data_IF_210962058911
#
_entry.id   IF_210962058911
#
_cell.length_a   1.000
_cell.length_b   1.000
_cell.length_c   1.000
_cell.angle_alpha   90.00
_cell.angle_beta   90.00
_cell.angle_gamma   90.00
#
_symmetry.space_group_name_H-M   'P 1'
#
loop_
_entity.id
_entity.type
_entity.pdbx_description
1 polymer ?
#
# COMPACT_ATOMS: atom_id res chain seq x y z
N UNK A 1 -7.83 4.77 29.68
CA UNK A 1 -6.69 4.30 28.34
C UNK A 1 -5.92 5.66 28.62
N UNK A 2 -4.28 5.36 28.61
CA UNK A 2 -3.54 6.62 28.51
C UNK A 2 -3.85 6.87 27.17
N UNK A 3 -2.81 8.38 26.62
CA UNK A 3 -3.45 8.97 25.51
C UNK A 3 -2.51 7.98 24.70
N UNK A 4 -1.16 7.55 25.13
CA UNK A 4 0.04 6.10 23.91
C UNK A 4 -0.88 5.43 23.93
N UNK A 5 -1.92 4.60 25.00
CA UNK A 5 -2.72 3.46 24.24
C UNK A 5 -3.63 3.98 23.45
N UNK A 6 -4.38 5.09 23.43
CA UNK A 6 -5.41 5.54 22.71
C UNK A 6 -4.34 5.53 21.16
N UNK A 7 -3.91 6.66 21.10
CA UNK A 7 -2.39 6.94 19.77
C UNK A 7 -2.31 5.77 19.16
N UNK A 8 -1.59 4.83 20.07
CA UNK A 8 -1.25 3.05 19.58
C UNK A 8 -2.39 2.25 18.97
N UNK A 9 -4.02 2.54 19.43
CA UNK A 9 -4.66 1.82 19.00
C UNK A 9 -5.60 2.15 17.70
N UNK A 10 -4.99 3.81 17.61
CA UNK A 10 -5.47 4.23 16.33
C UNK A 10 -4.60 3.75 15.06
N UNK A 11 -3.67 3.65 15.39
CA UNK A 11 -2.08 3.29 14.74
C UNK A 11 -2.57 1.89 13.91
N UNK A 12 -3.02 1.04 14.73
CA UNK A 12 -3.22 -1.08 14.75
C UNK A 12 -4.53 -0.68 13.53
N UNK A 13 -5.48 0.09 14.28
CA UNK A 13 -6.76 0.61 13.29
C UNK A 13 -6.05 1.12 12.02
N UNK A 14 -5.60 2.10 11.64
CA UNK A 14 -5.37 2.07 10.45
C UNK A 14 -4.60 1.39 9.53
N UNK A 15 -3.38 0.68 10.01
CA UNK A 15 -2.95 -0.25 9.39
C UNK A 15 -3.84 -1.98 9.04
N UNK A 16 -4.84 -2.06 10.03
CA UNK A 16 -5.83 -2.97 9.98
C UNK A 16 -6.47 -2.78 8.48
N UNK A 17 -7.23 -1.48 8.48
CA UNK A 17 -7.61 -0.62 7.54
C UNK A 17 -7.34 -0.68 6.14
N UNK A 18 -5.77 -0.19 6.33
CA UNK A 18 -4.88 -0.82 4.99
C UNK A 18 -4.79 -2.35 4.81
N UNK A 19 -4.35 -3.17 5.54
CA UNK A 19 -4.48 -4.45 5.13
C UNK A 19 -5.68 -4.87 4.66
N UNK A 20 -6.71 -4.86 4.94
CA UNK A 20 -8.22 -4.98 4.51
C UNK A 20 -8.47 -4.42 2.95
N UNK A 21 -7.96 -2.98 3.27
CA UNK A 21 -8.22 -3.14 1.32
C UNK A 21 -7.42 -3.25 0.47
N UNK A 22 -5.81 -3.42 1.03
CA UNK A 22 -5.28 -4.35 0.27
C UNK A 22 -6.13 -5.46 -0.32
N UNK A 23 -6.21 -6.15 0.41
CA UNK A 23 -6.88 -7.81 0.43
C UNK A 23 -8.20 -7.91 0.03
N UNK A 24 -8.86 -6.30 -0.19
CA UNK A 24 -10.16 -6.76 -0.80
C UNK A 24 -10.97 -5.75 -1.71
N UNK A 25 -10.23 -4.94 -2.16
CA UNK A 25 -10.38 -3.56 -2.49
C UNK A 25 -9.04 -3.70 -4.41
N UNK A 26 -8.09 -3.45 -3.66
CA UNK A 26 -7.07 -3.58 -4.39
C UNK A 26 -6.87 -5.53 -5.04
N UNK A 27 -6.52 -6.09 -4.23
CA UNK A 27 -6.20 -7.60 -3.83
C UNK A 27 -7.00 -8.30 -5.67
N UNK A 28 -8.05 -8.23 -5.80
CA UNK A 28 -8.92 -8.59 -7.03
C UNK A 28 -8.26 -8.33 -8.20
N UNK A 29 -7.83 -6.77 -8.34
CA UNK A 29 -7.29 -6.24 -9.76
C UNK A 29 -5.76 -6.91 -9.93
N UNK A 30 -4.77 -7.55 -9.07
CA UNK A 30 -3.24 -7.76 -8.88
C UNK A 30 -3.27 -8.93 -10.28
N UNK A 31 -4.61 -10.13 -10.25
CA UNK A 31 -4.10 -10.90 -11.41
C UNK A 31 -4.23 -10.29 -12.92
N UNK A 32 -4.53 -9.17 -13.47
CA UNK A 32 -4.19 -8.61 -14.30
C UNK A 32 -2.85 -8.36 -14.57
N UNK A 33 -1.77 -8.26 -13.88
CA UNK A 33 -0.82 -7.90 -14.26
C UNK A 33 0.09 -9.06 -14.86
N UNK A 34 -0.99 -9.57 -15.42
CA UNK A 34 -0.30 -10.97 -16.51
C UNK A 34 -0.80 -10.33 -17.67
N UNK A 35 0.08 -10.78 -18.68
CA UNK A 35 -1.11 -10.54 -20.17
C UNK A 35 -1.61 -11.91 -20.48
N UNK A 36 -1.89 -12.80 -19.49
CA UNK A 36 -2.64 -14.19 -19.83
C UNK A 36 -4.35 -13.77 -19.39
N UNK A 37 -4.34 -13.59 -17.98
CA UNK A 37 -5.22 -12.92 -17.39
C UNK A 37 -6.04 -11.54 -18.06
N UNK A 38 -4.78 -10.55 -18.11
CA UNK A 38 -5.53 -9.55 -19.39
C UNK A 38 -6.53 -9.68 -20.85
N UNK A 39 -5.50 -11.40 -21.16
CA UNK A 39 -6.32 -11.19 -22.66
C UNK A 39 -7.25 -11.51 -22.46
N UNK A 40 -8.02 -12.73 -21.48
CA UNK A 40 -9.59 -12.99 -21.33
C UNK A 40 -10.66 -11.74 -21.36
N UNK A 41 -10.08 -10.29 -21.01
CA UNK A 41 -10.83 -9.48 -20.86
C UNK A 41 -11.13 -8.78 -21.96
N UNK A 42 -12.42 -8.24 -22.85
CA UNK A 42 -12.78 -7.24 -23.68
C UNK A 42 -11.98 -6.19 -23.32
N UNK A 43 -11.94 -5.47 -24.56
CA UNK A 43 -11.75 -4.20 -24.76
C UNK A 43 -12.02 -3.40 -23.51
N UNK A 44 -12.64 -3.23 -23.89
CA UNK A 44 -13.87 -2.46 -23.12
C UNK A 44 -13.48 -2.39 -21.43
N UNK A 45 -13.84 -3.72 -20.99
CA UNK A 45 -13.07 -4.05 -19.68
C UNK A 45 -11.78 -3.79 -19.10
N UNK A 46 -10.93 -3.85 -20.20
CA UNK A 46 -9.41 -3.54 -19.81
C UNK A 46 -9.34 -2.24 -19.87
N UNK A 47 -9.62 -1.09 -20.50
CA UNK A 47 -9.96 -0.22 -20.18
C UNK A 47 -10.46 0.77 -19.16
N UNK A 48 -11.45 -0.07 -18.66
CA UNK A 48 -12.59 0.13 -17.63
C UNK A 48 -11.34 -0.25 -16.44
N UNK A 49 -10.96 -1.60 -16.60
CA UNK A 49 -9.98 -1.33 -15.19
C UNK A 49 -8.98 -0.59 -15.15
N UNK A 50 -8.19 -0.31 -16.43
CA UNK A 50 -6.65 0.60 -16.21
C UNK A 50 -7.22 2.52 -15.56
N UNK A 51 -9.02 2.36 -15.84
CA UNK A 51 -9.45 3.66 -15.73
C UNK A 51 -9.96 3.47 -13.88
N UNK A 52 -10.38 2.42 -13.49
CA UNK A 52 -10.84 2.32 -12.45
C UNK A 52 -9.07 2.61 -11.26
N UNK A 53 -8.18 1.64 -11.57
CA UNK A 53 -6.65 1.36 -11.69
C UNK A 53 -6.46 2.97 -11.14
N UNK A 54 -6.35 3.65 -12.33
CA UNK A 54 -5.97 5.26 -12.00
C UNK A 54 -7.11 6.14 -11.34
N UNK A 55 -8.30 5.86 -11.56
CA UNK A 55 -9.09 7.03 -10.79
C UNK A 55 -9.64 6.52 -9.43
N UNK A 56 -9.87 5.42 -8.87
CA UNK A 56 -10.34 5.17 -8.05
C UNK A 56 -9.05 4.08 -6.65
N UNK A 57 -8.73 3.20 -7.65
CA UNK A 57 -7.95 1.60 -6.81
C UNK A 57 -6.60 2.55 -6.32
N UNK A 58 -5.78 2.87 -7.09
CA UNK A 58 -4.42 3.40 -6.80
C UNK A 58 -4.58 4.70 -5.70
N UNK A 59 -5.75 5.62 -5.90
CA UNK A 59 -6.12 6.83 -4.72
C UNK A 59 -5.93 6.35 -3.66
N UNK A 60 -6.79 5.23 -3.77
CA UNK A 60 -7.01 4.00 -2.41
C UNK A 60 -6.28 4.02 -1.73
N UNK A 61 -5.52 3.21 -1.95
CA UNK A 61 -4.36 2.52 -1.71
C UNK A 61 -3.20 3.82 -1.13
N UNK A 62 -2.90 4.90 -1.72
CA UNK A 62 -2.60 5.92 -1.42
C UNK A 62 -2.90 6.48 -0.25
N UNK A 63 -3.89 7.08 -0.10
CA UNK A 63 -4.94 7.29 1.15
C UNK A 63 -4.66 6.28 2.37
N UNK A 64 -5.09 5.18 2.54
CA UNK A 64 -5.05 3.87 2.98
C UNK A 64 -3.14 4.49 3.99
N UNK A 65 -2.30 4.27 3.03
CA UNK A 65 -1.00 4.72 3.18
C UNK A 65 -0.16 5.62 4.17
N UNK A 66 -0.77 6.72 3.41
CA UNK A 66 -1.08 8.23 4.21
C UNK A 66 -1.75 8.17 5.49
N UNK A 67 -3.12 7.62 5.42
CA UNK A 67 -3.82 7.65 6.76
C UNK A 67 -2.69 6.74 8.12
N UNK A 68 -2.25 5.41 7.60
CA UNK A 68 -1.24 4.84 8.45
C UNK A 68 -0.39 5.71 8.81
N UNK A 69 0.26 6.67 7.82
CA UNK A 69 1.68 7.55 8.13
C UNK A 69 1.64 8.40 9.00
N UNK A 70 0.27 9.47 8.87
CA UNK A 70 -0.49 10.25 10.11
C UNK A 70 -0.47 9.59 11.30
N UNK A 71 -1.11 8.75 11.31
CA UNK A 71 -1.16 7.58 12.82
C UNK A 71 0.48 7.29 13.62
N UNK A 72 0.91 6.92 12.87
CA UNK A 72 2.17 6.76 13.17
C UNK A 72 2.47 8.42 13.87
N UNK A 73 2.81 9.06 12.79
CA UNK A 73 3.02 11.04 13.35
C UNK A 73 2.15 11.59 14.57
N UNK A 74 0.89 11.01 14.44
CA UNK A 74 0.18 12.08 15.91
C UNK A 74 0.68 10.92 17.17
N UNK A 75 1.40 9.61 16.91
CA UNK A 75 1.46 8.47 18.05
C UNK A 75 2.54 8.96 18.59
N UNK A 76 3.60 9.56 17.75
CA UNK A 76 4.85 9.74 17.85
C UNK A 76 5.13 10.50 19.31
N UNK A 77 4.58 11.59 19.45
CA UNK A 77 4.82 12.74 20.71
C UNK A 77 5.31 11.49 22.03
N UNK A 78 3.82 10.98 21.76
CA UNK A 78 3.85 10.22 23.21
C UNK A 78 4.58 9.05 23.73
N UNK A 79 5.28 8.86 22.47
CA UNK A 79 6.74 7.98 22.93
C UNK A 79 7.72 8.51 23.96
N UNK A 80 7.64 7.77 25.15
CA UNK A 80 8.92 8.54 26.30
C UNK A 80 10.35 7.58 26.26
N UNK A 81 10.02 6.61 25.22
CA UNK A 81 11.71 5.70 25.02
C UNK A 81 12.23 6.19 23.71
N UNK A 82 13.52 6.56 23.56
CA UNK A 82 14.22 7.21 22.12
C UNK A 82 14.22 5.78 21.66
N UNK A 83 14.68 4.55 21.64
CA UNK A 83 14.79 4.01 20.53
C UNK A 83 13.06 3.82 20.18
N UNK A 84 12.26 3.57 20.62
CA UNK A 84 10.60 3.44 20.55
C UNK A 84 10.49 4.16 19.38
N UNK A 85 10.55 5.84 19.49
CA UNK A 85 10.86 6.68 18.63
C UNK A 85 11.28 6.34 17.62
N UNK A 86 12.69 5.99 17.40
CA UNK A 86 13.62 5.63 16.66
C UNK A 86 12.71 4.49 15.27
N UNK A 87 11.78 3.40 15.76
CA UNK A 87 11.69 2.87 15.52
C UNK A 87 10.21 3.32 14.86
N UNK A 88 9.21 3.95 15.50
CA UNK A 88 8.11 4.66 14.91
C UNK A 88 8.24 5.17 13.66
N UNK A 89 9.78 6.21 13.87
CA UNK A 89 10.05 7.39 12.88
C UNK A 89 10.49 5.99 11.59
N UNK A 90 10.99 5.25 11.63
CA UNK A 90 11.63 4.20 10.39
C UNK A 90 9.91 3.30 9.65
N UNK A 91 9.22 3.36 10.50
CA UNK A 91 7.59 2.95 10.09
C UNK A 91 7.45 4.28 9.09
N UNK A 92 7.08 5.52 9.90
CA UNK A 92 6.94 6.70 8.94
C UNK A 92 7.31 6.83 7.52
N UNK A 93 8.55 6.75 7.80
CA UNK A 93 9.65 6.80 6.83
C UNK A 93 9.15 5.65 5.46
N UNK A 94 9.02 4.10 5.71
CA UNK A 94 8.61 3.11 5.09
C UNK A 94 7.08 3.13 4.89
N UNK A 95 6.26 4.06 5.50
CA UNK A 95 5.29 4.24 4.28
C UNK A 95 5.67 5.40 3.19
N UNK A 96 6.40 6.57 3.64
CA UNK A 96 7.07 6.93 2.13
C UNK A 96 7.52 6.48 1.14
N UNK A 97 7.83 5.69 1.38
CA UNK A 97 8.95 4.85 0.36
C UNK A 97 7.79 3.87 -0.09
N UNK A 98 6.66 3.57 0.65
CA UNK A 98 5.43 2.48 -0.39
C UNK A 98 4.51 3.44 -0.65
N UNK A 99 4.53 4.90 -0.43
CA UNK A 99 3.80 5.89 -1.04
C UNK A 99 4.55 5.90 -2.31
N UNK A 100 5.41 6.09 -2.25
CA UNK A 100 6.16 6.76 -3.76
C UNK A 100 5.84 5.46 -4.62
N UNK A 101 6.47 4.48 -4.40
CA UNK A 101 6.69 3.18 -5.59
C UNK A 101 4.74 2.82 -5.90
N UNK A 102 3.91 3.68 -5.14
CA UNK A 102 2.80 3.71 -5.28
C UNK A 102 2.47 4.65 -6.50
N UNK A 103 2.87 5.40 -6.31
CA UNK A 103 2.91 6.47 -7.17
C UNK A 103 3.50 6.17 -8.95
N UNK A 104 4.46 5.76 -8.66
CA UNK A 104 4.96 5.00 -9.90
C UNK A 104 3.77 3.99 -10.42
N UNK A 105 3.64 2.80 -9.71
CA UNK A 105 2.44 2.05 -10.25
C UNK A 105 1.64 3.04 -10.96
N UNK A 106 1.19 4.09 -10.70
CA UNK A 106 -0.01 5.37 -11.17
C UNK A 106 0.73 5.51 -12.61
N UNK A 107 1.90 5.86 -12.66
CA UNK A 107 2.22 6.99 -14.25
C UNK A 107 2.64 5.33 -14.89
N UNK A 108 2.98 4.57 -14.36
CA UNK A 108 3.29 3.07 -15.28
C UNK A 108 1.53 2.90 -16.40
N UNK A 109 0.88 2.00 -14.92
CA UNK A 109 -0.84 2.23 -15.35
C UNK A 109 -1.54 3.50 -16.39
N UNK A 110 -1.47 4.50 -15.92
CA UNK A 110 -1.47 5.45 -16.87
C UNK A 110 -0.99 5.38 -18.35
N UNK A 111 0.36 5.08 -18.42
CA UNK A 111 1.41 5.00 -19.75
C UNK A 111 1.14 4.20 -20.57
N UNK A 112 1.00 2.46 -19.49
CA UNK A 112 0.06 1.65 -20.15
C UNK A 112 -1.20 1.80 -20.62
N UNK A 113 -1.93 2.57 -20.41
CA UNK A 113 -3.58 2.82 -21.27
C UNK A 113 -3.22 3.44 -22.19
N UNK A 114 -2.07 4.46 -22.10
CA UNK A 114 -2.02 5.20 -23.74
C UNK A 114 -1.56 4.18 -24.72
N UNK A 115 -0.36 3.84 -24.32
CA UNK A 115 -0.03 2.63 -25.54
C UNK A 115 -1.17 1.42 -25.85
N UNK A 116 -1.54 0.72 -24.71
CA UNK A 116 -2.74 0.36 -25.17
C UNK A 116 -3.60 0.76 -26.61
N UNK A 117 -4.29 2.00 -25.73
CA UNK A 117 -5.13 2.85 -27.15
C UNK A 117 -4.22 2.80 -28.32
N UNK A 118 -3.27 3.06 -28.40
CA UNK A 118 -2.23 3.09 -29.56
C UNK A 118 -1.94 2.00 -29.99
N UNK A 119 -1.70 0.76 -29.58
CA UNK A 119 -1.00 -0.01 -30.08
C UNK A 119 -1.21 -1.53 -29.62
N UNK A 120 -2.48 -1.51 -28.70
CA UNK A 120 -3.22 -2.67 -28.30
C UNK A 120 -2.45 -3.31 -27.27
N UNK A 121 -2.15 -5.09 -27.27
CA UNK A 121 -2.15 -5.98 -26.33
C UNK A 121 -0.63 -6.09 -26.98
N UNK A 122 0.00 -5.79 -27.32
CA UNK A 122 1.48 -5.90 -27.84
C UNK A 122 2.76 -5.09 -27.06
N UNK A 123 1.84 -3.56 -27.02
CA UNK A 123 2.72 -2.51 -26.37
C UNK A 123 2.54 -2.54 -25.18
N UNK A 124 2.04 -3.31 -23.87
CA UNK A 124 1.75 -3.54 -22.80
C UNK A 124 2.42 -4.57 -21.98
N UNK A 125 2.84 -5.20 -23.07
CA UNK A 125 3.90 -6.57 -22.29
C UNK A 125 4.90 -6.03 -21.51
N UNK A 126 5.33 -5.20 -21.48
CA UNK A 126 6.67 -4.24 -20.58
C UNK A 126 6.02 -3.61 -19.57
N UNK A 127 4.95 -2.68 -19.26
CA UNK A 127 4.37 -2.62 -18.59
C UNK A 127 4.27 -3.01 -17.40
N UNK A 128 3.58 -4.70 -18.11
CA UNK A 128 2.75 -5.46 -16.74
C UNK A 128 4.04 -5.50 -16.20
N UNK A 129 5.04 -6.42 -17.17
CA UNK A 129 6.00 -6.60 -15.76
C UNK A 129 6.78 -5.30 -14.95
N UNK A 130 6.90 -4.30 -15.37
CA UNK A 130 7.04 -3.55 -14.24
C UNK A 130 5.84 -3.24 -13.27
N UNK A 131 4.67 -3.41 -13.39
CA UNK A 131 3.66 -3.69 -12.64
C UNK A 131 4.06 -4.59 -11.43
N UNK A 132 4.13 -5.82 -12.07
CA UNK A 132 3.96 -7.11 -11.08
C UNK A 132 5.80 -6.81 -10.22
N UNK A 133 6.61 -6.35 -10.54
CA UNK A 133 8.10 -6.17 -10.19
C UNK A 133 7.83 -5.14 -8.96
N UNK A 134 6.86 -3.76 -9.45
CA UNK A 134 6.49 -2.43 -8.53
C UNK A 134 5.71 -3.44 -7.25
N UNK A 135 4.83 -4.21 -7.57
CA UNK A 135 3.87 -4.48 -6.30
C UNK A 135 4.88 -6.15 -5.54
N UNK A 136 5.31 -6.36 -5.81
CA UNK A 136 6.66 -7.19 -5.21
C UNK A 136 7.29 -6.22 -4.59
N UNK A 137 7.84 -5.33 -4.69
CA UNK A 137 8.43 -4.59 -4.07
C UNK A 137 7.68 -3.76 -3.26
N UNK A 138 6.35 -3.13 -3.21
CA UNK A 138 5.59 -2.73 -2.11
C UNK A 138 5.18 -4.00 -1.00
N UNK A 139 5.16 -5.23 -1.57
CA UNK A 139 4.45 -6.18 -0.20
C UNK A 139 6.19 -6.78 0.43
N UNK A 140 7.20 -6.67 -0.27
CA UNK A 140 8.27 -6.50 0.78
C UNK A 140 8.30 -5.70 1.53
N UNK A 141 7.82 -4.29 0.94
CA UNK A 141 7.98 -3.07 2.22
C UNK A 141 7.48 -3.36 3.21
N UNK A 142 5.88 -3.41 3.26
CA UNK A 142 4.44 -3.67 3.62
C UNK A 142 5.28 -4.94 5.20
N UNK A 143 5.90 -6.23 4.25
CA UNK A 143 5.93 -7.18 4.98
C UNK A 143 7.40 -6.71 6.57
N UNK A 144 7.97 -5.43 6.45
CA UNK A 144 9.11 -5.07 7.24
C UNK A 144 8.10 -3.83 8.12
N UNK A 145 6.84 -3.90 8.27
CA UNK A 145 6.26 -3.45 9.52
C UNK A 145 5.72 -4.68 10.73
N UNK A 146 5.86 -5.83 9.78
CA UNK A 146 6.02 -7.23 11.03
C UNK A 146 7.06 -7.00 12.04
N UNK A 147 7.92 -6.75 11.46
CA UNK A 147 9.27 -6.33 12.31
C UNK A 147 9.62 -4.98 13.16
N UNK A 148 8.76 -4.07 12.61
CA UNK A 148 9.07 -2.60 13.61
C UNK A 148 7.66 -2.91 14.67
N UNK A 149 6.56 -3.54 14.50
CA UNK A 149 5.57 -4.10 15.65
C UNK A 149 6.23 -4.80 16.08
N UNK A 150 6.96 -5.95 15.96
CA UNK A 150 7.60 -6.76 16.91
C UNK A 150 8.57 -5.99 17.68
N UNK A 151 9.42 -5.27 17.15
CA UNK A 151 10.17 -4.61 18.01
C UNK A 151 9.66 -3.82 18.77
N UNK A 152 8.89 -2.75 18.80
CA UNK A 152 7.79 -1.87 19.67
C UNK A 152 7.09 -2.50 20.80
N UNK A 153 6.90 -4.05 20.38
CA UNK A 153 5.83 -4.67 21.56
C UNK A 153 6.80 -5.60 22.74
N UNK A 154 8.36 -5.66 22.13
CA UNK A 154 9.55 -5.98 22.89
C UNK A 154 9.91 -5.01 23.69
N UNK A 155 9.33 -3.79 23.54
CA UNK A 155 9.63 -2.24 24.24
C UNK A 155 8.35 -1.69 24.89
N UNK A 156 7.37 -2.67 25.39
CA UNK A 156 5.98 -2.89 25.86
C UNK A 156 4.67 -2.33 25.75
N UNK A 157 5.03 -1.85 23.68
CA UNK A 157 3.58 -1.36 23.09
C UNK A 157 3.04 -3.01 23.06
N UNK A 158 2.07 -3.31 23.54
CA UNK A 158 1.16 -4.34 23.58
C UNK A 158 0.29 -4.14 21.97
N UNK A 159 -0.02 -5.08 21.78
CA UNK A 159 -1.51 -5.47 20.76
C UNK A 159 -2.40 -5.10 21.77
N UNK A 160 -3.41 -4.29 21.62
CA UNK A 160 -4.45 -4.84 22.40
C UNK A 160 -5.82 -5.17 21.66
N UNK A 161 -6.51 -6.18 22.41
CA UNK A 161 -7.30 -7.06 21.86
C UNK A 161 -8.31 -6.23 21.30
N UNK A 162 -8.38 -6.58 19.51
CA UNK A 162 -9.20 -5.87 18.76
C UNK A 162 -10.27 -7.11 18.79
N UNK A 163 -11.45 -6.00 19.30
CA UNK A 163 -12.37 -6.99 19.77
C UNK A 163 -13.24 -6.32 18.32
#
# INVERSE_FOLDING_TARGET
MSESALGWQRVLKAFDEWIYYESSEFGPYTGYFSLENLRDLMHVERLSWMSSMIDDIIPGRVDRCREAAVAFEDFLPYMPDPNAREIVQSMIDLCQVIEDDILVMSDTISSMKDDYEDGGLDEVVGHLSELADGEENIRHHMSLFSQGFAKLRSLGLEMPDME
#
